data_IF_609500381452
#
_entry.id   IF_609500381452
#
_cell.length_a   1.000
_cell.length_b   1.000
_cell.length_c   1.000
_cell.angle_alpha   90.00
_cell.angle_beta   90.00
_cell.angle_gamma   90.00
#
_symmetry.space_group_name_H-M   'P 1'
#
loop_
_entity.id
_entity.type
_entity.pdbx_description
1 polymer ?
#
# COMPACT_ATOMS: atom_id res chain seq x y z
N UNK A 1 -0.02 12.93 -4.92
CA UNK A 1 -1.26 12.15 -4.46
C UNK A 1 -1.28 10.77 -5.49
N UNK A 2 -0.57 9.57 -5.00
CA UNK A 2 -1.00 8.38 -5.69
C UNK A 2 -2.52 7.74 -6.11
N UNK A 3 -2.52 6.76 -6.67
CA UNK A 3 -3.65 6.30 -7.12
C UNK A 3 -2.89 4.94 -6.88
N UNK A 4 -4.40 4.10 -6.62
CA UNK A 4 -4.22 2.13 -6.49
C UNK A 4 -3.01 1.39 -7.67
N UNK A 5 -3.35 2.26 -8.92
CA UNK A 5 -2.32 1.94 -9.88
C UNK A 5 -1.28 2.56 -9.66
N UNK A 6 -0.92 3.32 -9.12
CA UNK A 6 0.76 4.04 -8.76
C UNK A 6 1.31 3.17 -7.71
N UNK A 7 0.35 2.25 -6.84
CA UNK A 7 1.11 2.16 -5.72
C UNK A 7 1.26 0.39 -6.32
N UNK A 8 0.28 -0.09 -7.02
CA UNK A 8 0.81 -1.50 -7.49
C UNK A 8 1.72 -1.53 -8.40
N UNK A 9 2.03 -0.11 -9.31
CA UNK A 9 3.31 -0.32 -9.98
C UNK A 9 4.78 -0.15 -8.82
N UNK A 10 4.39 0.19 -7.88
CA UNK A 10 5.60 0.72 -6.54
C UNK A 10 5.83 -0.38 -6.45
N UNK A 11 5.07 -1.50 -6.12
CA UNK A 11 5.18 -2.41 -5.04
C UNK A 11 5.08 -3.32 -6.28
N UNK A 12 5.29 -3.47 -7.33
CA UNK A 12 5.43 -4.57 -8.21
C UNK A 12 4.32 -5.90 -7.51
N UNK A 13 3.04 -5.55 -7.51
CA UNK A 13 2.22 -6.80 -6.57
C UNK A 13 0.96 -6.27 -7.38
N UNK A 14 0.03 -7.21 -7.55
CA UNK A 14 -1.56 -7.08 -7.85
C UNK A 14 -2.31 -6.29 -7.33
N UNK A 15 -3.35 -5.56 -7.94
CA UNK A 15 -4.68 -4.91 -7.58
C UNK A 15 -5.08 -5.19 -6.13
N UNK A 16 -5.29 -6.82 -6.11
CA UNK A 16 -5.41 -6.94 -5.05
C UNK A 16 -4.92 -7.40 -3.33
N UNK A 17 -3.23 -7.53 -4.00
CA UNK A 17 -2.54 -7.73 -2.80
C UNK A 17 -1.98 -6.17 -2.14
N UNK A 18 -2.16 -5.64 -3.18
CA UNK A 18 -2.08 -4.11 -3.07
C UNK A 18 -3.58 -4.09 -1.80
N UNK A 19 -4.75 -3.94 -1.62
CA UNK A 19 -5.69 -3.69 -1.28
C UNK A 19 -5.48 -4.48 -0.22
N UNK A 20 -4.64 -6.00 0.10
CA UNK A 20 -4.59 -6.87 1.16
C UNK A 20 -3.50 -5.89 2.04
N UNK A 21 -2.19 -5.03 1.49
CA UNK A 21 -1.55 -4.58 2.03
C UNK A 21 -2.04 -3.07 2.67
N UNK A 22 -2.96 -2.50 1.88
CA UNK A 22 -3.70 -1.10 2.58
C UNK A 22 -4.74 -1.39 3.56
N UNK A 23 -5.19 -2.60 3.48
CA UNK A 23 -6.01 -2.85 4.72
C UNK A 23 -5.07 -3.47 6.12
N UNK A 24 -4.43 -3.68 5.78
CA UNK A 24 -3.25 -4.44 6.56
C UNK A 24 -2.22 -3.30 7.55
N UNK A 25 -2.30 -2.13 6.40
CA UNK A 25 -1.76 -1.31 7.44
C UNK A 25 -2.86 -0.15 7.90
N UNK A 26 -3.78 -0.28 7.82
CA UNK A 26 -5.50 0.26 8.39
C UNK A 26 -5.09 1.58 7.63
N UNK A 27 -4.69 1.70 6.87
CA UNK A 27 -5.03 2.86 5.90
C UNK A 27 -6.45 3.37 5.30
N UNK A 28 -7.02 4.17 5.66
CA UNK A 28 -7.91 5.18 5.49
C UNK A 28 -8.12 6.14 4.20
N UNK A 29 -8.55 5.05 3.24
CA UNK A 29 -8.42 5.57 1.50
C UNK A 29 -9.18 6.67 1.53
N UNK A 30 -8.66 7.94 0.55
CA UNK A 30 -9.43 9.64 0.02
C UNK A 30 -10.16 8.83 -1.18
N UNK A 31 -11.44 9.19 -0.87
CA UNK A 31 -12.31 9.41 -2.18
C UNK A 31 -12.48 10.35 -3.16
N UNK A 32 -11.92 10.36 -4.38
CA UNK A 32 -12.15 11.46 -5.08
C UNK A 32 -12.43 11.13 -6.49
N UNK A 33 -14.12 11.02 -6.32
CA UNK A 33 -14.75 10.27 -7.28
C UNK A 33 -14.76 9.34 -7.20
N UNK A 34 -14.73 8.43 -8.47
CA UNK A 34 -14.28 6.78 -8.50
C UNK A 34 -13.20 6.17 -7.75
N UNK A 35 -12.10 7.09 -7.47
CA UNK A 35 -10.30 6.75 -7.49
C UNK A 35 -10.42 7.22 -6.26
N UNK A 36 -9.25 5.89 -5.70
CA UNK A 36 -8.78 5.94 -4.42
C UNK A 36 -7.30 6.82 -4.17
N UNK A 37 -7.50 7.71 -3.52
CA UNK A 37 -6.18 8.50 -3.66
C UNK A 37 -5.37 8.45 -2.35
N UNK A 38 -3.92 8.57 -1.86
CA UNK A 38 -3.24 8.08 -0.55
C UNK A 38 -1.93 9.64 -0.83
N UNK A 39 -1.96 9.90 -0.07
CA UNK A 39 -1.07 11.04 0.31
C UNK A 39 0.42 10.37 0.54
N UNK A 40 1.38 11.31 1.02
CA UNK A 40 2.74 10.48 1.47
C UNK A 40 2.66 10.22 2.80
N UNK A 41 2.11 10.40 3.49
CA UNK A 41 1.86 10.08 4.90
C UNK A 41 1.48 8.42 4.85
N UNK A 42 0.41 8.07 3.98
CA UNK A 42 -0.33 7.02 4.18
C UNK A 42 0.82 5.92 3.35
N UNK A 43 1.57 6.43 2.06
CA UNK A 43 2.33 5.68 1.47
C UNK A 43 4.02 5.35 2.41
N UNK A 44 4.26 5.94 3.20
CA UNK A 44 5.12 5.79 3.92
C UNK A 44 4.68 4.86 5.17
N UNK A 45 3.34 4.36 5.80
CA UNK A 45 3.07 3.38 6.10
C UNK A 45 2.63 2.19 5.33
N UNK A 46 2.73 2.10 4.65
CA UNK A 46 2.56 1.51 3.21
C UNK A 46 3.99 0.54 3.51
N UNK A 47 4.87 1.15 2.88
CA UNK A 47 6.65 0.93 2.77
C UNK A 47 6.43 0.51 4.50
N UNK A 48 6.64 1.17 5.26
CA UNK A 48 6.62 0.16 6.66
C UNK A 48 6.04 -1.29 6.66
N UNK A 49 4.94 -1.44 6.66
CA UNK A 49 4.15 -2.27 6.63
C UNK A 49 4.59 -3.78 5.35
N UNK A 50 5.45 -2.73 4.06
CA UNK A 50 6.17 -4.24 3.23
C UNK A 50 7.23 -4.95 4.29
N UNK A 51 8.10 -3.26 4.75
CA UNK A 51 9.68 -3.67 4.94
C UNK A 51 9.34 -4.62 6.20
N UNK A 52 8.18 -4.63 7.14
CA UNK A 52 8.52 -5.23 8.43
C UNK A 52 7.92 -6.58 7.54
N UNK A 53 6.65 -7.14 6.23
CA UNK A 53 6.51 -8.25 6.36
C UNK A 53 8.06 -8.88 5.36
N UNK A 54 8.57 -7.91 4.82
CA UNK A 54 9.96 -8.72 4.44
C UNK A 54 11.38 -9.27 5.12
N UNK A 55 10.84 -8.31 6.17
CA UNK A 55 11.80 -8.48 7.26
C UNK A 55 11.19 -10.14 7.83
N UNK A 56 10.24 -10.06 8.56
CA UNK A 56 9.73 -11.03 8.74
C UNK A 56 9.94 -12.70 8.17
N UNK A 57 10.11 -12.32 6.85
CA UNK A 57 10.01 -13.12 5.60
C UNK A 57 11.96 -13.76 5.83
N UNK A 58 12.70 -13.48 6.50
CA UNK A 58 13.90 -13.58 6.14
C UNK A 58 14.48 -14.29 7.35
N UNK A 59 13.98 -14.89 7.92
CA UNK A 59 14.32 -16.13 8.45
C UNK A 59 14.44 -17.48 8.08
N UNK A 60 15.43 -17.97 7.25
CA UNK A 60 16.10 -18.97 6.47
C UNK A 60 17.28 -19.31 6.99
#
# INVERSE_FOLDING_TARGET
MLTIRDLVSRYNMSTQQTYEQILAAAILTIKRGNRSLFNEGMVARLDENNYQTESASGFR
#
